data_IF_585388805633
#
_entry.id   IF_585388805633
#
_cell.length_a   1.000
_cell.length_b   1.000
_cell.length_c   1.000
_cell.angle_alpha   90.00
_cell.angle_beta   90.00
_cell.angle_gamma   90.00
#
_symmetry.space_group_name_H-M   'P 1'
#
loop_
_entity.id
_entity.type
_entity.pdbx_description
1 polymer ?
#
# COMPACT_ATOMS: atom_id res chain seq x y z
N UNK A 1 12.34 -11.48 15.43
CA UNK A 1 13.40 -10.73 14.71
C UNK A 1 14.63 -11.16 14.45
N UNK A 2 14.81 -12.39 14.68
CA UNK A 2 16.16 -12.92 14.94
C UNK A 2 16.74 -13.32 13.05
N UNK A 3 15.54 -14.22 12.61
CA UNK A 3 15.99 -14.30 11.37
C UNK A 3 15.51 -13.15 10.14
N UNK A 4 15.28 -12.02 10.81
CA UNK A 4 14.99 -10.65 10.08
C UNK A 4 16.25 -10.02 9.80
N UNK A 5 17.38 -10.09 10.85
CA UNK A 5 18.28 -9.62 11.90
C UNK A 5 19.27 -10.37 10.88
N UNK A 6 19.55 -11.97 10.72
CA UNK A 6 20.01 -12.56 10.18
C UNK A 6 20.51 -12.20 8.32
N UNK A 7 19.13 -11.68 8.04
CA UNK A 7 18.52 -11.51 6.67
C UNK A 7 19.09 -10.22 5.95
N UNK A 8 18.42 -8.95 7.28
CA UNK A 8 19.43 -7.50 6.44
C UNK A 8 19.94 -6.91 8.22
N UNK A 9 20.59 -7.47 9.11
CA UNK A 9 21.24 -7.13 10.04
C UNK A 9 20.88 -6.03 10.96
N UNK A 10 21.34 -5.58 11.85
CA UNK A 10 21.08 -4.72 12.81
C UNK A 10 21.15 -3.22 12.46
N UNK A 11 20.59 -2.03 12.88
CA UNK A 11 21.15 -0.80 12.55
C UNK A 11 22.65 -0.07 12.78
N UNK A 12 22.99 -1.47 13.99
CA UNK A 12 24.52 -0.82 14.12
C UNK A 12 25.31 -1.67 13.11
N UNK A 13 24.92 -2.84 12.65
CA UNK A 13 25.58 -3.36 11.86
C UNK A 13 24.74 -4.12 10.56
N UNK A 14 24.03 -3.20 9.80
CA UNK A 14 23.50 -3.64 8.35
C UNK A 14 24.49 -4.30 7.80
N UNK A 15 23.67 -5.72 7.01
CA UNK A 15 23.88 -6.55 6.06
C UNK A 15 23.21 -6.29 5.01
N UNK A 16 24.39 -6.31 3.92
CA UNK A 16 23.84 -5.78 2.24
C UNK A 16 24.18 -7.36 1.86
N UNK A 17 22.83 -8.09 1.80
CA UNK A 17 22.65 -9.16 1.17
C UNK A 17 22.20 -9.17 -0.23
N UNK A 18 22.87 -9.57 -1.34
CA UNK A 18 22.53 -8.80 -2.60
C UNK A 18 21.04 -10.25 -3.14
N UNK A 19 20.48 -9.18 -3.76
CA UNK A 19 19.07 -9.33 -4.04
C UNK A 19 17.84 -9.10 -2.26
N UNK A 20 18.14 -8.75 -1.78
CA UNK A 20 17.37 -8.12 -0.10
C UNK A 20 17.54 -7.02 -0.25
N UNK A 21 16.18 -6.29 -0.58
CA UNK A 21 15.88 -5.03 -0.88
C UNK A 21 14.95 -4.47 0.81
N UNK A 22 14.54 -5.16 1.46
CA UNK A 22 13.86 -4.75 2.51
C UNK A 22 13.36 -5.79 3.40
N UNK A 23 12.26 -5.30 4.01
CA UNK A 23 11.42 -6.09 5.16
C UNK A 23 9.69 -6.10 4.78
N UNK A 24 9.34 -7.03 3.87
CA UNK A 24 7.41 -6.63 3.82
C UNK A 24 7.04 -7.41 5.56
N UNK A 25 5.80 -6.58 5.30
CA UNK A 25 4.99 -6.92 6.76
C UNK A 25 3.87 -6.21 6.41
N UNK A 26 2.71 -7.54 6.76
CA UNK A 26 1.56 -7.24 6.56
C UNK A 26 1.06 -7.11 8.01
N UNK A 27 0.06 -5.79 8.19
CA UNK A 27 -0.27 -5.39 9.59
C UNK A 27 -1.54 -6.17 9.62
N UNK A 28 -2.28 -6.24 8.14
CA UNK A 28 -3.70 -6.60 8.11
C UNK A 28 -3.95 -8.12 7.19
N UNK A 29 -4.33 -8.73 7.87
CA UNK A 29 -4.61 -10.34 6.65
C UNK A 29 -5.00 -10.05 5.32
N UNK A 30 -4.22 -10.10 4.37
CA UNK A 30 -4.06 -9.78 2.59
C UNK A 30 -4.71 -10.98 2.63
N UNK A 31 -3.53 -12.11 2.21
CA UNK A 31 -3.11 -13.05 1.42
C UNK A 31 -1.95 -14.34 2.05
N UNK A 32 -2.42 -15.31 2.81
CA UNK A 32 -2.06 -16.11 2.79
C UNK A 32 -1.75 -15.72 5.07
N UNK A 33 -0.50 -16.30 5.63
CA UNK A 33 -0.46 -16.07 7.01
C UNK A 33 0.51 -15.31 7.44
N UNK A 34 1.38 -14.66 7.03
CA UNK A 34 2.20 -13.50 7.15
C UNK A 34 1.88 -12.04 7.99
N UNK A 35 0.95 -12.36 9.14
CA UNK A 35 0.61 -11.51 9.89
C UNK A 35 1.32 -11.39 10.81
N UNK A 36 1.78 -9.60 10.80
CA UNK A 36 2.40 -9.04 12.19
C UNK A 36 1.50 -7.78 12.51
N UNK A 37 0.44 -8.21 13.47
CA UNK A 37 -0.50 -7.37 14.10
C UNK A 37 0.07 -6.74 15.20
N UNK A 38 1.05 -7.56 16.04
CA UNK A 38 1.22 -7.17 17.43
C UNK A 38 2.10 -6.05 17.21
N UNK A 39 2.10 -5.22 18.37
CA UNK A 39 2.52 -4.09 18.30
C UNK A 39 3.87 -3.79 19.20
N UNK A 40 4.18 -4.83 19.85
CA UNK A 40 5.42 -4.91 20.88
C UNK A 40 6.25 -5.52 19.50
N UNK A 41 5.48 -6.33 18.62
CA UNK A 41 6.50 -6.99 17.74
C UNK A 41 6.87 -6.31 16.61
N UNK A 42 5.69 -5.42 16.27
CA UNK A 42 6.31 -4.21 15.06
C UNK A 42 7.28 -2.95 15.52
N UNK A 43 7.30 -2.82 17.09
CA UNK A 43 7.96 -1.98 17.36
C UNK A 43 9.82 -2.33 17.68
N UNK A 44 9.76 -3.87 17.70
CA UNK A 44 10.52 -4.45 17.74
C UNK A 44 11.35 -4.56 16.45
N UNK A 45 10.58 -5.18 15.54
CA UNK A 45 11.29 -5.18 14.45
C UNK A 45 11.88 -3.64 13.88
N UNK A 46 11.12 -2.40 13.91
CA UNK A 46 11.26 -1.21 13.71
C UNK A 46 12.86 -0.89 14.22
N UNK A 47 12.42 -1.39 15.77
CA UNK A 47 13.76 -1.18 16.57
C UNK A 47 15.16 -1.88 16.53
N UNK A 48 15.23 -3.19 15.99
CA UNK A 48 16.47 -3.78 16.23
C UNK A 48 16.56 -4.52 14.58
N UNK A 49 15.92 -3.84 13.76
CA UNK A 49 16.27 -4.41 12.26
C UNK A 49 16.95 -3.24 11.44
N UNK A 50 17.59 -3.64 10.49
CA UNK A 50 17.88 -2.63 9.23
C UNK A 50 17.14 -2.29 7.93
N UNK A 51 17.46 -2.07 7.09
CA UNK A 51 17.24 -1.80 5.70
C UNK A 51 15.96 -0.86 6.02
N UNK A 52 15.02 -1.38 4.46
CA UNK A 52 13.66 -0.69 4.23
C UNK A 52 12.27 -1.32 4.82
N UNK A 53 11.79 -0.74 5.73
CA UNK A 53 10.62 -1.54 6.00
C UNK A 53 9.74 -1.25 5.08
N UNK A 54 8.63 -2.26 4.27
CA UNK A 54 7.97 -1.73 3.48
C UNK A 54 6.54 -2.78 4.14
N UNK A 55 5.43 -1.75 4.26
CA UNK A 55 3.81 -2.38 5.32
C UNK A 55 3.05 -2.66 3.94
N UNK A 56 1.65 -3.26 4.31
CA UNK A 56 0.82 -3.68 3.85
C UNK A 56 -0.05 -3.00 5.24
N UNK A 57 -0.64 -1.72 5.30
CA UNK A 57 -1.36 -0.87 6.16
C UNK A 57 -2.79 -1.20 6.28
N UNK A 58 -3.01 -2.33 6.94
CA UNK A 58 -4.69 -2.10 7.27
C UNK A 58 -4.75 -2.89 9.07
N UNK A 59 -5.42 -2.03 9.76
CA UNK A 59 -5.75 -2.90 11.15
C UNK A 59 -6.38 -4.57 10.98
N UNK A 60 -5.92 -4.68 11.68
CA UNK A 60 -6.45 -6.62 12.05
C UNK A 60 -7.38 -6.36 12.75
N UNK A 61 -7.36 -5.68 14.13
CA UNK A 61 -8.22 -5.64 15.21
C UNK A 61 -9.49 -4.75 14.51
N UNK A 62 -9.54 -3.62 13.56
CA UNK A 62 -10.38 -3.07 13.22
C UNK A 62 -11.21 -4.00 12.21
N UNK A 63 -9.98 -5.00 11.30
CA UNK A 63 -10.95 -5.46 10.10
C UNK A 63 -11.96 -6.31 10.72
N UNK A 64 -11.31 -7.32 12.06
CA UNK A 64 -11.86 -7.95 12.80
C UNK A 64 -13.34 -7.72 13.17
N UNK A 65 -13.31 -6.72 13.83
CA UNK A 65 -14.32 -6.37 14.16
C UNK A 65 -15.86 -6.06 13.32
N UNK A 66 -15.14 -5.31 12.15
CA UNK A 66 -16.02 -4.76 10.92
C UNK A 66 -16.40 -6.09 10.11
N UNK A 67 -15.19 -7.19 10.01
CA UNK A 67 -16.12 -8.28 9.07
C UNK A 67 -17.37 -8.85 9.80
N UNK A 68 -17.25 -8.44 11.39
CA UNK A 68 -18.66 -9.49 11.90
C UNK A 68 -20.14 -8.36 11.38
N UNK A 69 -19.57 -7.35 10.85
CA UNK A 69 -20.71 -6.43 10.58
C UNK A 69 -21.58 -6.58 9.21
N UNK A 70 -20.73 -7.82 8.02
CA UNK A 70 -20.71 -8.10 6.51
C UNK A 70 -21.00 -9.64 6.91
N UNK A 71 -21.48 -10.29 7.73
CA UNK A 71 -21.72 -11.72 7.83
C UNK A 71 -22.83 -12.17 7.18
N UNK A 72 -22.80 -12.67 6.43
CA UNK A 72 -23.75 -13.16 5.54
C UNK A 72 -23.70 -12.22 4.50
N UNK A 73 -23.33 -11.20 4.17
CA UNK A 73 -23.14 -10.44 3.01
C UNK A 73 -22.65 -11.05 1.90
N UNK A 74 -23.28 -11.42 0.52
CA UNK A 74 -22.29 -11.83 -0.62
C UNK A 74 -22.15 -10.27 -1.58
N UNK A 75 -23.12 -9.45 -1.66
CA UNK A 75 -22.39 -8.22 -2.60
C UNK A 75 -20.69 -7.81 -2.26
N UNK A 76 -20.34 -7.46 -3.16
CA UNK A 76 -18.78 -6.77 -3.16
C UNK A 76 -18.67 -5.75 -2.60
N UNK A 77 -19.42 -4.66 -2.20
CA UNK A 77 -19.37 -3.57 -1.37
C UNK A 77 -19.53 -4.11 0.20
N UNK A 78 -19.34 -5.23 0.73
CA UNK A 78 -19.32 -5.36 1.92
C UNK A 78 -17.79 -5.60 1.35
N UNK A 79 -17.05 -5.92 0.61
CA UNK A 79 -15.43 -6.09 1.00
C UNK A 79 -15.16 -4.76 1.30
N UNK A 80 -14.90 -3.65 0.82
CA UNK A 80 -14.46 -2.23 1.12
C UNK A 80 -15.29 -1.79 1.95
N UNK A 81 -16.69 -2.08 2.65
CA UNK A 81 -17.20 -1.88 3.70
C UNK A 81 -16.42 -2.15 5.30
N UNK A 82 -15.71 -3.60 5.30
CA UNK A 82 -14.75 -4.23 6.58
C UNK A 82 -13.74 -4.08 6.20
N UNK A 83 -13.45 -3.60 5.18
CA UNK A 83 -11.63 -2.95 4.78
C UNK A 83 -11.69 -1.41 4.82
N UNK A 84 -12.66 -0.82 5.66
CA UNK A 84 -12.57 0.60 5.34
C UNK A 84 -11.33 1.90 5.27
N UNK A 85 -11.35 3.21 4.57
CA UNK A 85 -10.29 4.14 5.21
C UNK A 85 -9.58 4.12 6.26
N UNK A 86 -10.62 4.34 7.91
CA UNK A 86 -9.68 3.98 9.00
C UNK A 86 -9.52 3.33 9.47
N UNK A 87 -9.43 1.68 8.85
CA UNK A 87 -8.69 0.69 8.92
C UNK A 87 -7.46 0.70 8.32
N UNK A 88 -7.53 1.43 7.06
CA UNK A 88 -5.93 1.72 6.49
C UNK A 88 -5.18 2.70 6.95
N UNK A 89 -5.73 3.94 7.43
CA UNK A 89 -5.09 4.96 8.23
C UNK A 89 -4.79 4.65 9.63
N UNK A 90 -5.41 3.69 10.19
CA UNK A 90 -4.66 3.11 11.58
C UNK A 90 -3.34 2.39 11.77
N UNK A 91 -3.54 2.06 10.61
CA UNK A 91 -2.32 1.24 10.37
C UNK A 91 -1.31 2.04 9.81
N UNK A 92 -1.58 2.88 8.93
CA UNK A 92 -0.58 3.89 8.79
C UNK A 92 0.19 5.18 9.65
N UNK A 93 -0.75 5.30 10.74
CA UNK A 93 -0.39 6.44 11.75
C UNK A 93 0.39 5.38 12.58
N UNK A 94 0.08 4.34 12.83
CA UNK A 94 0.83 3.49 13.71
C UNK A 94 2.43 2.91 13.24
N UNK A 95 2.44 3.28 11.56
CA UNK A 95 3.43 2.97 11.09
C UNK A 95 4.77 3.74 11.33
N UNK A 96 3.59 5.23 10.72
CA UNK A 96 4.69 6.60 10.68
C UNK A 96 5.35 6.65 11.76
N UNK A 97 4.37 6.65 13.00
CA UNK A 97 4.95 6.82 14.49
C UNK A 97 5.75 6.27 14.78
N UNK A 98 5.96 4.57 14.55
CA UNK A 98 7.15 3.71 14.89
C UNK A 98 8.44 4.38 14.10
N UNK A 99 8.14 4.19 12.32
CA UNK A 99 8.93 5.13 11.75
C UNK A 99 10.12 6.38 12.32
N UNK A 100 9.57 7.18 13.15
CA UNK A 100 10.04 8.51 13.45
C UNK A 100 10.39 8.32 14.66
N UNK A 101 9.72 7.70 15.80
CA UNK A 101 9.82 7.08 17.03
C UNK A 101 11.70 6.44 16.94
N UNK A 102 11.48 5.49 15.94
CA UNK A 102 13.33 4.78 15.50
C UNK A 102 13.95 5.61 14.36
N UNK A 103 13.60 6.56 13.73
CA UNK A 103 14.43 6.48 12.80
C UNK A 103 14.76 5.96 11.46
N UNK A 104 13.55 4.78 11.48
CA UNK A 104 13.87 3.54 10.67
C UNK A 104 12.51 3.69 9.13
N UNK A 105 13.77 3.72 8.29
CA UNK A 105 13.03 3.90 6.77
C UNK A 105 12.14 3.14 6.90
N UNK A 106 10.74 3.92 5.88
CA UNK A 106 9.41 2.89 5.99
C UNK A 106 9.41 3.13 4.30
N UNK A 107 8.41 2.44 3.93
CA UNK A 107 7.87 2.57 2.47
C UNK A 107 5.97 2.12 2.79
N UNK A 108 5.45 3.02 2.88
CA UNK A 108 3.96 2.52 2.94
C UNK A 108 3.33 2.03 1.23
N UNK A 109 2.80 0.73 1.14
CA UNK A 109 2.43 -0.06 -0.05
C UNK A 109 1.26 0.46 -0.11
N UNK A 110 0.76 0.80 -1.57
CA UNK A 110 -0.24 1.02 -2.30
C UNK A 110 -1.62 1.44 -1.31
N UNK A 111 -1.19 2.48 -0.86
CA UNK A 111 -1.57 3.68 -0.83
C UNK A 111 -3.36 4.17 -1.17
N UNK A 112 -4.96 3.73 -0.81
CA UNK A 112 -6.13 3.78 -1.49
C UNK A 112 -6.83 5.16 -0.85
N UNK A 113 -6.93 5.47 0.24
CA UNK A 113 -7.53 6.37 0.44
C UNK A 113 -7.43 8.09 0.89
N UNK A 114 -7.61 9.06 0.72
CA UNK A 114 -7.65 10.54 0.47
C UNK A 114 -7.36 10.80 2.04
N UNK A 115 -7.96 9.73 3.17
CA UNK A 115 -7.18 10.42 4.40
C UNK A 115 -5.86 9.74 5.24
N UNK A 116 -5.56 8.71 4.51
CA UNK A 116 -3.71 8.53 4.76
C UNK A 116 -3.12 9.02 3.37
N UNK A 117 -3.69 9.53 2.58
CA UNK A 117 -2.60 10.65 1.65
C UNK A 117 -2.10 12.11 2.29
N UNK A 118 -3.78 12.79 2.86
CA UNK A 118 -3.74 13.66 3.67
C UNK A 118 -2.91 13.99 4.78
N UNK A 119 -3.21 12.82 5.59
CA UNK A 119 -2.27 12.61 6.87
C UNK A 119 -0.64 12.60 6.41
N UNK A 120 -0.98 11.73 5.26
CA UNK A 120 0.97 11.66 4.82
C UNK A 120 1.62 12.78 4.80
N UNK A 121 0.86 13.98 3.94
CA UNK A 121 1.09 15.30 3.53
C UNK A 121 1.11 15.81 4.42
N UNK A 122 0.44 15.76 5.53
CA UNK A 122 1.08 16.81 6.53
C UNK A 122 1.69 16.14 7.58
N UNK A 123 2.43 15.00 7.45
CA UNK A 123 2.70 14.22 7.94
C UNK A 123 4.48 13.75 7.59
N UNK A 124 4.73 13.41 6.84
CA UNK A 124 5.62 12.93 6.26
C UNK A 124 6.76 13.82 5.50
N UNK A 125 6.08 14.99 5.32
CA UNK A 125 7.33 15.78 4.89
C UNK A 125 9.02 16.38 5.68
N UNK A 126 8.71 15.67 6.59
CA UNK A 126 10.48 15.33 7.38
C UNK A 126 10.52 14.68 8.52
N UNK A 127 11.52 13.74 8.95
CA UNK A 127 12.91 14.59 8.55
C UNK A 127 13.61 13.66 7.17
N UNK A 128 14.34 14.02 6.50
CA UNK A 128 15.41 13.68 5.42
C UNK A 128 16.50 12.40 6.24
N UNK A 129 16.96 12.00 5.72
CA UNK A 129 17.84 10.65 6.27
C UNK A 129 19.22 11.68 5.35
N UNK A 130 20.02 11.83 6.17
CA UNK A 130 21.55 11.98 5.93
C UNK A 130 21.69 12.40 4.52
N UNK A 131 21.50 11.39 3.99
CA UNK A 131 21.64 11.66 2.31
C UNK A 131 20.89 12.37 1.36
N UNK A 132 19.39 12.59 2.49
CA UNK A 132 18.66 13.93 1.89
C UNK A 132 17.14 12.74 1.36
N UNK A 133 17.34 11.99 0.99
CA UNK A 133 16.15 10.85 1.09
C UNK A 133 14.72 10.76 2.27
N UNK A 134 13.95 11.18 2.11
CA UNK A 134 12.89 11.04 3.09
C UNK A 134 12.71 10.06 3.43
N UNK A 135 12.69 9.51 4.68
CA UNK A 135 12.52 8.45 5.87
C UNK A 135 11.16 7.76 5.96
N UNK A 136 10.27 8.24 4.64
CA UNK A 136 8.94 7.95 4.74
C UNK A 136 8.42 8.20 3.32
N UNK A 137 8.40 7.34 2.34
CA UNK A 137 7.86 7.12 1.34
C UNK A 137 6.73 6.26 1.67
N UNK A 138 6.01 6.48 0.01
CA UNK A 138 4.57 5.70 -0.29
C UNK A 138 4.55 5.41 -1.55
N UNK A 139 3.67 4.74 -2.01
CA UNK A 139 3.49 4.33 -3.21
C UNK A 139 1.93 4.13 -3.39
N UNK A 140 1.48 4.12 -4.92
CA UNK A 140 -0.07 4.03 -5.38
C UNK A 140 -0.33 3.18 -6.64
N UNK A 141 -1.53 2.69 -6.75
CA UNK A 141 -1.78 1.67 -7.44
C UNK A 141 -2.20 2.65 -9.04
N UNK A 142 -1.97 2.47 -10.29
CA UNK A 142 -2.97 2.60 -11.81
C UNK A 142 -4.09 2.23 -10.97
N UNK A 143 -4.57 1.13 -10.64
CA UNK A 143 -6.04 0.38 -10.13
C UNK A 143 -6.80 1.86 -9.39
N UNK A 144 -6.21 2.32 -8.32
CA UNK A 144 -6.73 2.96 -7.16
C UNK A 144 -6.96 4.40 -7.99
N UNK A 145 -6.01 4.80 -8.75
CA UNK A 145 -6.50 6.15 -9.67
C UNK A 145 -7.09 5.96 -11.14
N UNK A 146 -7.73 4.91 -11.44
CA UNK A 146 -8.20 4.53 -12.27
C UNK A 146 -9.92 4.28 -11.63
N UNK A 147 -10.00 3.22 -10.71
CA UNK A 147 -11.52 2.93 -10.68
C UNK A 147 -12.06 3.33 -9.17
N UNK A 148 -13.32 3.50 -9.36
CA UNK A 148 -14.01 3.73 -8.36
C UNK A 148 -15.09 2.94 -7.86
N UNK A 149 -16.14 3.22 -6.39
CA UNK A 149 -17.25 2.90 -6.01
C UNK A 149 -17.96 2.69 -7.04
N UNK A 150 -17.89 3.29 -8.41
CA UNK A 150 -19.19 2.80 -9.54
C UNK A 150 -18.82 1.65 -10.29
N UNK A 151 -17.42 1.68 -10.51
CA UNK A 151 -16.65 0.58 -11.54
C UNK A 151 -16.58 -0.70 -10.72
N UNK A 152 -16.71 -0.53 -8.88
CA UNK A 152 -16.80 -1.96 -8.25
C UNK A 152 -17.97 -2.55 -8.65
N UNK A 153 -19.33 -1.05 -8.60
CA UNK A 153 -20.83 -2.00 -8.82
C UNK A 153 -20.58 -2.62 -10.07
N UNK A 154 -20.15 -2.19 -11.25
CA UNK A 154 -20.77 -2.61 -12.51
C UNK A 154 -19.58 -4.00 -12.98
N UNK A 155 -18.31 -4.17 -12.25
CA UNK A 155 -17.52 -5.10 -12.82
C UNK A 155 -17.32 -6.36 -11.36
N UNK A 156 -17.90 -5.64 -10.62
CA UNK A 156 -18.33 -6.89 -9.14
C UNK A 156 -16.32 -7.41 -8.45
N UNK A 157 -16.49 -8.71 -8.35
CA UNK A 157 -15.41 -9.00 -7.76
C UNK A 157 -13.93 -9.03 -8.69
N UNK A 158 -13.59 -8.47 -10.00
CA UNK A 158 -13.02 -8.42 -11.14
C UNK A 158 -12.47 -7.42 -10.15
N UNK A 159 -12.66 -6.43 -9.95
CA UNK A 159 -12.37 -5.58 -9.20
C UNK A 159 -11.67 -5.77 -7.66
N UNK A 160 -11.87 -6.84 -7.14
CA UNK A 160 -11.90 -7.26 -5.67
C UNK A 160 -10.29 -7.66 -5.17
N UNK A 161 -9.91 -6.65 -4.38
CA UNK A 161 -7.95 -6.42 -4.31
C UNK A 161 -8.59 -6.00 -2.37
N UNK A 162 -7.00 -6.17 -2.32
CA UNK A 162 -6.39 -5.65 -0.73
C UNK A 162 -4.81 -4.69 -0.94
N UNK A 163 -5.75 -3.19 -0.57
CA UNK A 163 -6.49 -3.29 0.47
C UNK A 163 -7.62 -2.81 -1.37
N UNK A 164 -9.36 -2.38 -0.65
CA UNK A 164 -9.83 -2.49 -1.44
C UNK A 164 -10.06 -0.87 -2.56
N UNK A 165 -9.94 -0.92 -3.86
CA UNK A 165 -10.79 0.20 -4.75
C UNK A 165 -12.08 0.95 -3.74
N UNK A 166 -11.59 2.12 -3.70
CA UNK A 166 -12.85 3.07 -2.92
C UNK A 166 -13.35 4.10 -3.38
N UNK A 167 -14.14 5.24 -3.02
CA UNK A 167 -14.38 6.10 -3.54
C UNK A 167 -13.52 7.37 -4.76
N UNK A 168 -14.95 8.03 -5.25
CA UNK A 168 -14.34 8.45 -6.22
C UNK A 168 -13.68 9.65 -5.80
N UNK A 169 -14.14 10.49 -4.72
CA UNK A 169 -13.28 11.30 -3.92
C UNK A 169 -11.94 10.82 -3.56
N UNK A 170 -11.59 9.78 -3.20
CA UNK A 170 -10.46 8.94 -2.61
C UNK A 170 -9.39 9.24 -3.81
N UNK A 171 -9.91 8.75 -5.10
CA UNK A 171 -9.54 8.56 -6.18
C UNK A 171 -8.10 10.02 -6.56
N UNK A 172 -9.82 11.09 -6.45
CA UNK A 172 -8.91 12.30 -6.98
C UNK A 172 -8.06 13.27 -5.58
N UNK A 173 -8.05 12.56 -4.59
CA UNK A 173 -7.19 13.26 -3.40
C UNK A 173 -5.94 12.09 -4.08
N UNK A 174 -5.79 10.94 -4.29
CA UNK A 174 -4.90 10.00 -4.35
C UNK A 174 -3.64 10.67 -6.09
N UNK A 175 -4.61 11.19 -6.86
CA UNK A 175 -3.48 11.97 -7.78
C UNK A 175 -3.44 13.06 -7.19
N UNK A 176 -4.03 14.08 -6.88
CA UNK A 176 -3.64 15.59 -5.83
C UNK A 176 -1.98 15.32 -5.29
N UNK A 177 -2.41 14.23 -4.65
CA UNK A 177 -1.13 13.75 -3.85
C UNK A 177 0.38 12.82 -4.43
N UNK A 178 -0.37 12.62 -6.15
CA UNK A 178 0.97 11.75 -6.27
C UNK A 178 1.71 13.13 -7.42
N UNK A 179 0.95 14.07 -7.66
CA UNK A 179 1.05 15.55 -8.53
C UNK A 179 2.04 16.00 -7.66
N UNK A 180 1.66 16.60 -6.54
CA UNK A 180 2.45 17.82 -5.37
C UNK A 180 3.51 16.24 -4.69
N UNK A 181 3.56 15.67 -4.83
CA UNK A 181 5.06 14.51 -4.93
C UNK A 181 4.56 13.83 -2.81
N UNK A 182 3.76 14.10 -2.44
CA UNK A 182 3.17 13.29 -1.53
C UNK A 182 3.40 12.10 -1.69
N UNK A 183 2.49 11.49 -2.48
CA UNK A 183 2.98 10.09 -3.09
C UNK A 183 4.10 10.19 -4.30
N UNK A 184 5.43 9.22 -3.90
CA UNK A 184 6.63 9.25 -4.85
C UNK A 184 6.18 8.65 -6.27
N UNK A 185 6.09 6.70 -5.68
CA UNK A 185 5.98 5.95 -6.60
C UNK A 185 4.47 5.31 -6.93
N UNK A 186 4.32 5.09 -8.51
CA UNK A 186 3.64 3.92 -8.45
C UNK A 186 3.80 2.67 -8.47
N UNK A 187 3.24 1.59 -7.96
CA UNK A 187 3.71 0.05 -8.20
C UNK A 187 2.22 -0.85 -8.67
N UNK A 188 2.45 -1.91 -8.57
CA UNK A 188 1.28 -2.26 -9.69
C UNK A 188 0.87 -3.61 -8.87
N UNK A 189 0.96 -4.08 -7.44
CA UNK A 189 0.59 -4.98 -7.08
C UNK A 189 0.36 -5.99 -7.60
N UNK A 190 0.93 -7.02 -8.33
CA UNK A 190 0.35 -7.83 -9.26
C UNK A 190 0.02 -9.12 -8.51
N UNK A 191 -1.38 -9.38 -8.64
CA UNK A 191 -1.82 -10.35 -7.96
C UNK A 191 -3.16 -11.25 -8.95
N UNK A 192 -2.57 -11.81 -10.26
CA UNK A 192 -3.65 -11.86 -10.97
C UNK A 192 -4.14 -13.35 -10.69
N UNK A 193 -5.70 -13.92 -10.53
CA UNK A 193 -6.27 -15.12 -10.36
C UNK A 193 -6.73 -15.32 -11.58
N UNK A 194 -7.79 -16.71 -11.85
CA UNK A 194 -8.23 -16.58 -12.73
C UNK A 194 -9.40 -16.54 -13.09
N UNK A 195 -9.73 -16.58 -14.12
CA UNK A 195 -11.29 -15.98 -14.18
C UNK A 195 -12.13 -16.84 -13.75
N UNK A 196 -12.46 -18.26 -13.43
CA UNK A 196 -12.38 -19.48 -12.59
C UNK A 196 -12.58 -18.80 -11.06
N UNK A 197 -11.40 -18.57 -10.98
CA UNK A 197 -11.06 -18.13 -9.90
C UNK A 197 -12.00 -17.08 -8.98
N UNK A 198 -11.84 -16.20 -10.13
CA UNK A 198 -12.84 -14.73 -9.84
C UNK A 198 -14.22 -15.13 -9.74
N UNK A 199 -14.99 -15.94 -10.06
CA UNK A 199 -16.38 -16.40 -10.73
C UNK A 199 -17.28 -16.89 -9.84
N UNK A 200 -16.64 -16.88 -8.76
CA UNK A 200 -17.13 -17.43 -7.05
C UNK A 200 -17.85 -16.78 -6.68
N UNK A 201 -17.69 -15.39 -6.82
CA UNK A 201 -18.23 -14.08 -6.18
C UNK A 201 -17.81 -13.84 -5.03
N UNK A 202 -18.38 -12.79 -3.93
CA UNK A 202 -17.81 -12.59 -2.61
C UNK A 202 -18.67 -13.62 -1.75
N UNK A 203 -17.80 -13.71 -0.66
CA UNK A 203 -16.87 -13.81 -0.01
C UNK A 203 -15.46 -14.42 -1.02
N UNK A 204 -16.06 -15.76 -1.86
CA UNK A 204 -14.77 -16.46 -2.01
C UNK A 204 -14.15 -16.26 -3.39
N UNK A 205 -14.46 -15.30 -3.76
CA UNK A 205 -13.54 -14.72 -5.12
C UNK A 205 -12.23 -14.62 -4.07
N UNK A 206 -11.25 -14.54 -4.62
CA UNK A 206 -9.33 -14.19 -4.12
C UNK A 206 -9.53 -12.59 -4.29
N UNK A 207 -8.87 -11.87 -3.54
CA UNK A 207 -8.19 -10.78 -3.65
C UNK A 207 -7.53 -10.54 -4.32
N UNK A 208 -7.07 -9.76 -5.22
CA UNK A 208 -5.99 -9.06 -6.36
C UNK A 208 -6.01 -8.71 -8.10
N UNK A 209 -5.42 -8.29 -8.29
CA UNK A 209 -5.64 -8.06 -9.99
C UNK A 209 -4.57 -8.16 -10.64
N UNK A 210 -4.57 -8.17 -11.76
CA UNK A 210 -3.00 -8.06 -12.75
C UNK A 210 -2.62 -6.71 -12.84
N UNK A 211 -1.81 -6.21 -12.66
CA UNK A 211 -1.40 -4.68 -13.06
C UNK A 211 0.39 -4.71 -13.78
N UNK A 212 0.92 -5.68 -14.00
CA UNK A 212 2.15 -5.60 -14.74
C UNK A 212 2.06 -5.13 -16.05
N UNK A 213 1.43 -5.41 -16.88
CA UNK A 213 1.43 -5.09 -18.32
C UNK A 213 0.33 -4.40 -18.36
N UNK A 214 -0.32 -3.68 -17.54
CA UNK A 214 -1.27 -2.32 -17.59
C UNK A 214 -1.26 -1.45 -17.28
N UNK A 215 -0.20 -1.60 -16.27
CA UNK A 215 0.20 -0.11 -15.37
C UNK A 215 1.09 1.01 -16.38
N UNK A 216 2.16 0.58 -16.81
CA UNK A 216 2.35 1.65 -18.32
C UNK A 216 1.51 1.95 -19.18
N UNK A 217 0.90 1.31 -19.75
CA UNK A 217 -0.09 1.80 -20.76
C UNK A 217 -1.16 2.62 -20.35
N UNK A 218 -1.77 2.05 -18.83
CA UNK A 218 -2.56 2.97 -18.37
C UNK A 218 -2.10 4.54 -17.98
N UNK A 219 -1.10 4.16 -17.49
CA UNK A 219 -0.10 6.00 -16.96
C UNK A 219 -0.26 6.75 -18.52
N UNK A 220 0.65 5.96 -19.39
CA UNK A 220 0.50 6.54 -20.95
C UNK A 220 -1.17 7.42 -21.45
N UNK A 221 -2.29 6.69 -20.61
CA UNK A 221 -3.32 7.08 -21.56
C UNK A 221 -3.59 8.04 -20.32
N UNK A 222 -2.97 8.55 -19.66
CA UNK A 222 -3.07 9.60 -18.54
C UNK A 222 -2.59 11.20 -19.06
N UNK A 223 -1.32 10.76 -19.74
CA UNK A 223 -0.59 11.67 -20.41
C UNK A 223 -0.94 11.87 -21.76
N UNK A 224 -1.35 11.40 -22.58
CA UNK A 224 -2.75 11.69 -23.73
C UNK A 224 -3.69 12.24 -23.35
N UNK A 225 -4.27 12.23 -21.95
CA UNK A 225 -5.52 13.01 -21.44
C UNK A 225 -5.13 14.43 -20.89
N UNK A 226 -3.60 14.66 -20.69
CA UNK A 226 -3.15 16.28 -19.87
C UNK A 226 -3.05 15.93 -18.66
N UNK A 227 -3.02 14.90 -17.97
CA UNK A 227 -3.47 14.16 -16.55
C UNK A 227 -1.70 14.72 -16.11
N UNK A 228 -1.31 14.32 -16.76
CA UNK A 228 0.37 13.97 -16.30
C UNK A 228 1.05 14.13 -17.43
N UNK A 229 2.75 14.50 -17.21
CA UNK A 229 3.45 14.31 -18.31
C UNK A 229 4.05 13.13 -18.86
N UNK A 230 5.23 13.01 -19.50
CA UNK A 230 6.31 11.46 -19.51
C UNK A 230 7.15 11.77 -18.76
N UNK A 231 7.31 12.93 -18.37
CA UNK A 231 8.35 12.97 -17.83
C UNK A 231 8.36 12.88 -15.76
N UNK A 232 6.67 12.64 -15.64
CA UNK A 232 6.18 12.52 -14.30
C UNK A 232 6.21 10.84 -14.08
N UNK A 233 5.50 10.38 -14.96
CA UNK A 233 5.29 8.58 -15.23
C UNK A 233 7.04 8.12 -15.27
N UNK A 234 8.29 8.66 -15.78
CA UNK A 234 8.96 8.41 -15.35
C UNK A 234 9.71 8.29 -14.31
N UNK A 235 9.28 9.27 -13.40
CA UNK A 235 9.55 9.78 -12.20
C UNK A 235 8.99 8.92 -11.24
N UNK A 236 7.47 8.94 -11.41
CA UNK A 236 7.29 8.00 -10.62
C UNK A 236 7.18 6.34 -10.15
N UNK A 237 7.73 5.49 -11.79
CA UNK A 237 7.81 4.38 -12.16
C UNK A 237 9.15 4.00 -11.99
N UNK A 238 10.36 4.83 -12.30
CA UNK A 238 11.32 4.22 -11.97
C UNK A 238 12.37 5.34 -11.54
N UNK A 239 12.47 6.48 -11.24
CA UNK A 239 13.50 7.20 -10.65
C UNK A 239 13.03 7.17 -9.28
N UNK A 240 11.78 7.46 -8.86
CA UNK A 240 11.76 7.67 -7.46
C UNK A 240 11.82 6.57 -6.74
N UNK A 241 11.48 4.76 -7.49
CA UNK A 241 11.60 3.83 -7.17
C UNK A 241 13.15 3.63 -6.62
N UNK A 242 13.85 3.93 -7.72
CA UNK A 242 15.32 3.35 -7.28
C UNK A 242 15.41 4.51 -6.17
N UNK A 243 15.21 5.51 -5.70
CA UNK A 243 15.46 6.30 -4.58
C UNK A 243 15.18 5.72 -3.40
N UNK A 244 13.77 4.93 -3.46
CA UNK A 244 13.48 4.55 -2.27
C UNK A 244 14.38 3.19 -1.84
#
# INVERSE_FOLDING_TARGET
>A
VADLQEAVGTRENPIAIPGICGIKIFMGVSTGTLLVSDKTALERIFTETAGLIAVHAEDEDRMAERRKLIEGRTDIAAHAYYRDDITALMATKLSVELAHKTGHRLHILHLTSGIEADYLNDHCTLPSMADGYPIITTEVLPQHLTFDETDVDEHGVRLQMNPPIRYAKDREILWQRLVDGTIQCIATDHAPHTLEAKSKGFPEAPSGMPGVETSLPVMLNYVNQGRCSIEDVTRWMSTNVADC
#
